data_IF_383721013151
#
_entry.id   IF_383721013151
#
_cell.length_a   1.000
_cell.length_b   1.000
_cell.length_c   1.000
_cell.angle_alpha   90.00
_cell.angle_beta   90.00
_cell.angle_gamma   90.00
#
_symmetry.space_group_name_H-M   'P 1'
#
loop_
_entity.id
_entity.type
_entity.pdbx_description
1 polymer ?
#
# COMPACT_ATOMS: atom_id res chain seq x y z
N UNK A 1 -17.23 1.29 -3.73
CA UNK A 1 -17.09 0.36 -2.25
C UNK A 1 -17.28 1.34 -1.15
N UNK A 2 -18.16 0.56 -0.56
CA UNK A 2 -18.57 1.31 0.63
C UNK A 2 -17.56 1.05 1.88
N UNK A 3 -16.70 -0.03 2.05
CA UNK A 3 -16.11 -0.19 2.88
C UNK A 3 -14.74 0.44 2.94
N UNK A 4 -14.17 1.31 1.86
CA UNK A 4 -12.86 1.94 1.58
C UNK A 4 -13.07 3.11 1.85
N UNK A 5 -13.00 3.19 3.61
CA UNK A 5 -13.38 5.02 3.75
C UNK A 5 -11.96 5.01 5.29
N UNK A 6 -11.06 4.44 5.07
CA UNK A 6 -9.81 4.23 5.85
C UNK A 6 -8.84 4.99 4.95
N UNK A 7 -8.56 6.21 5.69
CA UNK A 7 -7.27 7.25 5.42
C UNK A 7 -5.75 6.27 5.47
N UNK A 8 -5.55 6.70 4.08
CA UNK A 8 -3.94 6.21 4.01
C UNK A 8 -3.14 7.28 3.73
N UNK A 9 -1.73 6.66 3.33
CA UNK A 9 -0.79 7.84 2.82
C UNK A 9 -0.02 7.25 1.51
N UNK A 10 0.44 7.08 0.17
CA UNK A 10 1.18 6.78 -0.03
C UNK A 10 2.25 7.35 -0.38
N UNK A 11 2.90 6.67 -0.34
CA UNK A 11 4.82 7.43 -0.64
C UNK A 11 4.93 7.02 -2.04
N UNK A 12 5.54 7.81 -2.82
CA UNK A 12 6.06 7.60 -4.58
C UNK A 12 7.46 7.69 -3.75
N UNK A 13 8.38 6.44 -4.07
CA UNK A 13 9.68 6.62 -4.14
C UNK A 13 10.47 6.66 -5.48
N UNK A 14 11.90 7.07 -5.30
CA UNK A 14 12.81 7.38 -6.68
C UNK A 14 13.19 6.53 -6.78
N UNK A 15 14.17 6.13 -7.95
CA UNK A 15 15.09 5.19 -8.06
C UNK A 15 15.93 4.63 -7.04
N UNK A 16 16.39 5.59 -5.92
CA UNK A 16 17.04 5.85 -4.97
C UNK A 16 16.70 5.45 -3.84
N UNK A 17 15.19 5.14 -3.68
CA UNK A 17 14.64 4.42 -2.22
C UNK A 17 14.17 5.79 -1.71
N UNK A 18 14.25 6.90 -2.49
CA UNK A 18 13.89 8.36 -1.67
C UNK A 18 12.42 8.69 -1.61
N UNK A 19 11.76 9.01 -0.79
CA UNK A 19 10.57 9.57 -0.79
C UNK A 19 10.32 11.27 -1.27
N UNK A 20 10.03 10.67 -2.70
CA UNK A 20 9.59 11.74 -3.39
C UNK A 20 8.33 13.14 -3.44
N UNK A 21 7.46 12.42 -2.47
CA UNK A 21 5.98 13.07 -1.99
C UNK A 21 5.03 11.78 -1.26
N UNK A 22 4.21 12.72 -0.75
CA UNK A 22 3.22 11.86 -0.11
C UNK A 22 2.06 11.77 -0.17
N UNK A 23 1.12 11.10 -1.06
CA UNK A 23 -0.23 11.45 -1.46
C UNK A 23 -1.55 10.77 -0.27
N UNK A 24 -2.25 11.45 0.54
CA UNK A 24 -3.02 10.86 1.07
C UNK A 24 -4.48 10.95 0.32
N UNK A 25 -4.76 9.11 0.77
CA UNK A 25 -5.94 8.91 -0.03
C UNK A 25 -7.10 7.94 0.39
N UNK A 26 -8.06 7.41 0.62
CA UNK A 26 -9.03 6.38 0.85
C UNK A 26 -9.08 5.24 0.66
N UNK A 27 -8.91 4.68 1.07
CA UNK A 27 -9.04 2.89 0.57
C UNK A 27 -9.34 1.61 1.84
N UNK A 28 -9.18 0.82 1.20
CA UNK A 28 -9.44 -0.23 2.54
C UNK A 28 -7.99 -0.83 2.95
N UNK A 29 -7.87 -1.94 4.13
CA UNK A 29 -6.56 -1.77 4.91
C UNK A 29 -6.63 -3.11 5.45
N UNK A 30 -6.44 -4.42 4.61
CA UNK A 30 -6.25 -5.78 5.11
C UNK A 30 -4.84 -6.08 5.59
N UNK A 31 -4.38 -6.50 6.83
CA UNK A 31 -3.92 -8.06 7.11
C UNK A 31 -3.89 -9.15 6.92
N UNK A 32 -3.38 -10.18 5.90
CA UNK A 32 -3.10 -11.37 6.01
C UNK A 32 -2.07 -12.37 6.46
N UNK A 33 -2.31 -13.29 7.03
CA UNK A 33 -1.00 -14.21 7.72
C UNK A 33 -0.98 -15.48 7.50
N UNK A 34 -0.50 -15.85 6.44
CA UNK A 34 -0.42 -16.98 5.63
C UNK A 34 0.88 -18.00 6.59
N UNK A 35 0.19 -19.30 6.10
CA UNK A 35 1.20 -20.28 7.12
C UNK A 35 1.45 -21.25 6.17
N UNK A 36 2.73 -21.32 5.56
CA UNK A 36 2.95 -22.88 4.90
C UNK A 36 3.93 -23.71 5.80
N UNK A 37 3.37 -25.00 5.17
CA UNK A 37 4.60 -25.99 5.99
C UNK A 37 5.69 -26.27 4.79
N UNK A 38 7.08 -26.34 5.03
CA UNK A 38 8.35 -26.56 4.15
C UNK A 38 8.94 -27.56 5.11
N UNK A 39 9.86 -28.09 4.02
CA UNK A 39 10.99 -29.03 4.81
C UNK A 39 11.85 -28.57 5.85
N UNK A 40 11.40 -27.47 6.31
CA UNK A 40 12.68 -26.65 7.92
C UNK A 40 11.22 -26.43 8.81
N UNK A 41 10.22 -26.94 8.39
CA UNK A 41 9.23 -26.41 9.44
C UNK A 41 7.94 -25.46 8.78
N UNK A 42 7.32 -24.82 9.81
CA UNK A 42 6.18 -23.83 9.28
C UNK A 42 6.84 -22.40 9.07
N UNK A 43 6.38 -21.57 8.21
CA UNK A 43 7.35 -20.40 8.09
C UNK A 43 5.77 -19.53 7.78
N UNK A 44 6.02 -18.51 8.41
CA UNK A 44 4.40 -17.07 8.21
C UNK A 44 5.26 -15.95 7.33
N UNK A 45 3.85 -15.74 7.15
CA UNK A 45 4.18 -14.64 6.73
C UNK A 45 3.12 -13.41 6.40
N UNK A 46 3.23 -12.30 6.42
CA UNK A 46 2.25 -11.15 6.25
C UNK A 46 2.14 -10.99 5.27
N UNK A 47 1.23 -10.59 4.85
CA UNK A 47 0.73 -9.30 3.78
C UNK A 47 -0.37 -8.73 3.90
N UNK A 48 0.25 -7.40 3.59
CA UNK A 48 -1.38 -6.30 3.71
C UNK A 48 -1.83 -6.38 1.98
N UNK A 49 -2.92 -6.26 2.13
CA UNK A 49 -3.71 -6.23 0.73
C UNK A 49 -4.48 -4.68 0.87
N UNK A 50 -4.58 -3.63 0.17
CA UNK A 50 -4.82 -2.61 0.29
C UNK A 50 -5.51 -2.39 -1.09
N UNK A 51 -7.02 -1.99 -1.21
CA UNK A 51 -7.33 -1.55 -2.42
C UNK A 51 -7.85 0.01 -1.97
N UNK A 52 -7.67 0.76 -3.08
CA UNK A 52 -7.72 2.09 -3.31
C UNK A 52 -9.13 2.41 -4.41
N UNK A 53 -9.89 2.71 -4.38
CA UNK A 53 -11.37 2.91 -5.26
C UNK A 53 -10.78 4.01 -6.11
N UNK A 54 -11.29 3.62 -7.33
CA UNK A 54 -10.45 4.86 -8.51
C UNK A 54 -10.87 6.30 -8.56
N UNK A 55 -12.51 6.72 -7.98
CA UNK A 55 -12.88 7.59 -7.46
C UNK A 55 -11.87 8.40 -6.92
N UNK A 56 -11.03 7.72 -5.52
CA UNK A 56 -10.67 8.61 -4.58
C UNK A 56 -9.21 8.93 -4.59
N UNK A 57 -9.03 7.83 -6.22
CA UNK A 57 -7.40 7.96 -6.48
C UNK A 57 -7.39 9.15 -7.54
N UNK A 58 -5.98 10.35 -7.36
CA UNK A 58 -6.32 11.72 -8.04
C UNK A 58 -5.99 11.09 -9.39
N UNK A 59 -5.93 11.81 -10.58
CA UNK A 59 -6.09 11.87 -11.80
C UNK A 59 -4.13 11.84 -12.22
N UNK A 60 -4.18 10.39 -12.99
CA UNK A 60 -2.64 10.30 -12.75
C UNK A 60 -1.73 9.51 -11.17
N UNK A 61 -2.47 9.04 -10.51
CA UNK A 61 -2.25 8.08 -9.79
C UNK A 61 -1.68 6.74 -10.33
N UNK A 62 -0.84 6.18 -10.20
CA UNK A 62 -0.26 5.22 -10.66
C UNK A 62 0.51 4.20 -9.60
N UNK A 63 -0.19 3.50 -8.56
CA UNK A 63 1.28 2.82 -7.80
C UNK A 63 1.90 1.73 -8.36
N UNK A 64 3.44 1.52 -7.98
CA UNK A 64 4.46 1.00 -8.32
C UNK A 64 4.88 0.15 -7.52
N UNK A 65 5.66 -0.84 -8.01
CA UNK A 65 6.75 -1.85 -6.82
C UNK A 65 7.45 -0.95 -6.18
N UNK A 66 7.86 -0.98 -5.22
CA UNK A 66 8.93 -0.34 -4.24
C UNK A 66 8.35 0.65 -3.29
N UNK A 67 7.49 1.56 -3.98
CA UNK A 67 6.17 2.33 -3.10
C UNK A 67 5.72 2.05 -1.97
N UNK A 68 5.65 2.80 -0.73
CA UNK A 68 5.20 2.39 0.30
C UNK A 68 3.82 3.22 0.53
N UNK A 69 3.37 2.02 1.54
CA UNK A 69 1.74 2.69 2.50
C UNK A 69 1.93 2.50 3.83
N UNK A 70 1.21 4.05 4.10
CA UNK A 70 1.02 4.14 5.91
C UNK A 70 -0.29 3.87 6.05
N UNK A 71 -0.95 2.99 7.19
CA UNK A 71 -2.02 3.60 7.27
C UNK A 71 -2.53 4.46 8.20
N UNK A 72 -3.34 5.38 7.95
CA UNK A 72 -3.59 6.85 8.79
C UNK A 72 -2.89 8.02 7.49
N UNK A 73 -3.12 9.20 8.53
CA UNK A 73 -2.73 10.12 7.86
C UNK A 73 -1.19 10.83 8.32
N UNK A 74 -0.18 10.85 7.39
CA UNK A 74 1.00 11.72 7.89
C UNK A 74 0.71 13.28 7.25
N UNK A 75 1.75 13.91 8.26
CA UNK A 75 1.72 15.39 8.53
C UNK A 75 3.27 16.05 8.29
N UNK A 76 3.20 16.73 7.63
CA UNK A 76 4.90 17.44 7.31
C UNK A 76 5.43 16.87 6.49
N UNK A 77 7.04 16.92 6.48
CA UNK A 77 7.99 16.11 5.45
C UNK A 77 8.17 15.18 5.70
N UNK A 78 7.68 13.85 4.36
CA UNK A 78 7.88 12.63 4.94
C UNK A 78 9.69 12.33 5.27
N UNK A 79 9.98 11.17 6.45
CA UNK A 79 11.19 11.08 6.73
C UNK A 79 11.36 9.43 5.08
N UNK A 80 13.14 9.71 5.91
CA UNK A 80 13.44 8.73 4.56
C UNK A 80 13.18 7.06 5.18
N UNK A 81 12.98 6.16 3.64
CA UNK A 81 12.29 5.43 3.67
C UNK A 81 12.15 4.25 4.53
N UNK A 82 13.30 4.04 5.26
CA UNK A 82 13.93 3.02 6.66
C UNK A 82 12.93 3.72 7.55
N UNK A 83 12.90 4.78 7.89
CA UNK A 83 12.23 5.19 9.26
C UNK A 83 11.14 4.97 9.18
N UNK A 84 10.14 5.64 7.98
CA UNK A 84 8.49 5.33 7.67
C UNK A 84 8.63 3.04 8.44
N UNK A 85 9.62 2.55 7.35
CA UNK A 85 9.42 1.28 7.53
C UNK A 85 8.97 0.53 9.39
N UNK A 86 10.57 1.14 10.10
CA UNK A 86 10.57 0.90 11.28
C UNK A 86 9.62 1.71 12.39
N UNK A 87 9.44 3.08 12.15
CA UNK A 87 9.12 4.09 13.32
C UNK A 87 7.28 4.25 12.99
N UNK A 88 6.96 4.17 11.76
CA UNK A 88 5.73 4.53 11.28
C UNK A 88 5.03 3.03 11.29
N UNK A 89 5.75 1.69 10.88
CA UNK A 89 4.93 0.68 10.03
C UNK A 89 4.83 0.31 8.89
N UNK A 90 5.14 1.20 7.63
CA UNK A 90 4.91 1.86 6.72
C UNK A 90 5.49 0.55 6.03
N UNK A 91 4.23 -0.37 5.22
CA UNK A 91 4.60 -1.39 4.44
C UNK A 91 4.89 -1.27 2.87
N UNK A 92 5.76 -1.98 2.18
CA UNK A 92 6.37 -1.85 1.15
C UNK A 92 5.73 -2.77 0.13
N UNK A 93 5.29 -1.68 -0.91
CA UNK A 93 4.34 -2.56 -2.29
C UNK A 93 5.27 -3.31 -3.14
N UNK A 94 4.71 -4.46 -3.51
CA UNK A 94 5.28 -5.94 -3.77
C UNK A 94 4.64 -5.85 -5.44
N UNK A 95 3.25 -5.94 -5.19
CA UNK A 95 2.58 -6.36 -6.50
C UNK A 95 1.64 -5.40 -6.69
N UNK A 96 0.91 -4.72 -7.76
CA UNK A 96 -0.39 -3.93 -7.79
C UNK A 96 -1.28 -4.27 -8.99
N UNK A 97 -2.19 -4.72 -9.20
CA UNK A 97 -3.30 -5.04 -10.09
C UNK A 97 -4.44 -3.97 -10.58
N UNK A 98 -4.34 -3.87 -11.63
CA UNK A 98 -5.08 -2.64 -12.19
C UNK A 98 -6.59 -3.42 -12.35
N UNK A 99 -7.67 -3.19 -11.42
CA UNK A 99 -9.16 -3.45 -11.35
C UNK A 99 -9.85 -2.18 -11.74
N UNK A 100 -9.15 -1.04 -12.69
CA UNK A 100 -9.96 -0.07 -13.26
C UNK A 100 -11.03 -0.41 -14.01
N UNK A 101 -10.72 -1.32 -14.89
CA UNK A 101 -11.61 -1.82 -15.68
C UNK A 101 -12.83 -2.37 -15.72
N UNK A 102 -12.82 -2.98 -14.23
CA UNK A 102 -14.33 -3.23 -13.60
C UNK A 102 -15.43 -3.07 -13.74
N UNK A 103 -16.80 -3.35 -14.10
CA UNK A 103 -17.90 -2.71 -14.07
C UNK A 103 -18.47 -2.23 -12.71
N UNK A 104 -17.74 -2.87 -11.77
CA UNK A 104 -18.72 -2.75 -10.56
C UNK A 104 -17.03 -2.48 -9.42
N UNK A 105 -17.23 -1.04 -8.97
CA UNK A 105 -16.04 -0.72 -8.05
C UNK A 105 -14.76 -0.56 -8.74
N UNK A 106 -14.71 -0.31 -9.65
CA UNK A 106 -12.98 0.06 -10.28
C UNK A 106 -12.36 0.62 -8.85
N UNK A 107 -10.72 0.10 -8.98
CA UNK A 107 -9.71 0.12 -8.14
C UNK A 107 -8.82 -0.39 -7.93
N UNK A 108 -7.78 0.09 -7.67
CA UNK A 108 -6.27 -0.65 -7.39
C UNK A 108 -6.40 -1.35 -6.30
N UNK A 109 -5.65 -2.93 -6.66
CA UNK A 109 -5.20 -3.98 -5.99
C UNK A 109 -3.97 -3.86 -5.51
N UNK A 110 -4.26 -3.45 -4.40
CA UNK A 110 -2.03 -3.87 -3.56
C UNK A 110 -2.06 -4.13 -2.76
N UNK A 111 -0.65 -5.35 -3.24
CA UNK A 111 -0.02 -6.24 -1.84
C UNK A 111 1.76 -5.52 -1.28
N UNK A 112 1.22 -5.84 -0.14
CA UNK A 112 2.47 -5.00 0.02
C UNK A 112 3.03 -5.86 1.22
N UNK A 113 4.44 -5.64 1.51
CA UNK A 113 5.18 -6.10 2.88
C UNK A 113 5.64 -5.22 4.36
#
# INVERSE_FOLDING_TARGET
MQLCKEQLTYFVLDERDRVEKAIPLFGSWYNKSTSELTDKGMTFAQVTECRIPAEYARQGFAPKENDMLLRGTFAGDPPAAALLKHRYHAVTVKAVRDNRRTVMAPHWHIFAV
#
